data_IF_547056256256
#
_entry.id   IF_547056256256
#
_cell.length_a   1.000
_cell.length_b   1.000
_cell.length_c   1.000
_cell.angle_alpha   90.00
_cell.angle_beta   90.00
_cell.angle_gamma   90.00
#
_symmetry.space_group_name_H-M   'P 1'
#
loop_
_entity.id
_entity.type
_entity.pdbx_description
1 polymer ?
#
# COMPACT_ATOMS: atom_id res chain seq x y z
N UNK A 1 -28.50 -19.39 -20.60
CA UNK A 1 -27.25 -18.68 -20.66
C UNK A 1 -28.24 -17.59 -19.07
N UNK A 2 -27.02 -17.40 -18.45
CA UNK A 2 -25.92 -17.16 -18.04
C UNK A 2 -25.82 -16.29 -16.45
N UNK A 3 -25.52 -16.33 -15.62
CA UNK A 3 -25.51 -16.17 -14.10
C UNK A 3 -24.28 -15.01 -14.41
N UNK A 4 -24.93 -13.88 -14.12
CA UNK A 4 -24.36 -12.64 -12.97
C UNK A 4 -24.83 -12.45 -12.47
N UNK A 5 -25.09 -12.10 -11.32
CA UNK A 5 -24.64 -11.63 -10.16
C UNK A 5 -23.71 -10.28 -10.08
N UNK A 6 -24.45 -8.94 -10.49
CA UNK A 6 -23.48 -7.83 -10.29
C UNK A 6 -23.59 -7.93 -8.86
N UNK A 7 -21.92 -8.24 -8.30
CA UNK A 7 -21.40 -8.10 -7.16
C UNK A 7 -21.82 -6.63 -6.67
N UNK A 8 -22.73 -6.26 -5.62
CA UNK A 8 -22.61 -5.25 -5.15
C UNK A 8 -20.75 -4.56 -4.95
N UNK A 9 -21.09 -4.02 -5.55
CA UNK A 9 -19.68 -2.96 -5.25
C UNK A 9 -19.35 -3.27 -3.31
N UNK A 10 -19.50 -4.25 -3.09
CA UNK A 10 -18.37 -4.20 -1.37
C UNK A 10 -17.89 -3.19 -2.10
N UNK A 11 -17.79 -1.75 -1.39
CA UNK A 11 -17.35 -0.59 -0.68
C UNK A 11 -16.18 -1.81 0.33
N UNK A 12 -15.50 -2.66 -0.20
CA UNK A 12 -14.50 -3.53 0.64
C UNK A 12 -13.56 -2.30 1.46
N UNK A 13 -14.04 -1.77 3.00
CA UNK A 13 -13.61 -1.63 3.66
C UNK A 13 -11.69 -1.39 3.90
N UNK A 14 -11.21 -1.01 3.13
CA UNK A 14 -10.01 -1.77 2.43
C UNK A 14 -9.35 -1.85 3.78
N UNK A 15 -8.90 -3.13 3.70
CA UNK A 15 -7.96 -3.42 4.75
C UNK A 15 -7.13 -2.83 5.01
N UNK A 16 -7.07 -1.86 5.96
CA UNK A 16 -5.26 -1.06 5.58
C UNK A 16 -4.67 -1.25 7.18
N UNK A 17 -5.29 -2.32 7.53
CA UNK A 17 -4.55 -2.83 8.73
C UNK A 17 -3.09 -3.25 8.78
N UNK A 18 -2.67 -4.11 7.80
CA UNK A 18 -1.01 -4.59 7.40
C UNK A 18 -0.01 -3.41 7.24
N UNK A 19 -0.91 -2.12 6.36
CA UNK A 19 -0.19 -0.80 6.31
C UNK A 19 0.12 -0.04 7.42
N UNK A 20 -0.88 0.12 7.98
CA UNK A 20 -1.33 1.11 9.41
C UNK A 20 -0.18 0.31 10.26
N UNK A 21 -0.38 -0.83 10.93
CA UNK A 21 0.44 -1.43 12.23
C UNK A 21 1.94 -2.13 11.89
N UNK A 22 2.11 -1.83 10.35
CA UNK A 22 3.36 -2.66 9.53
C UNK A 22 4.85 -1.71 10.76
N UNK A 23 5.35 -2.86 11.38
CA UNK A 23 6.45 -2.63 12.15
C UNK A 23 7.87 -2.61 11.02
N UNK A 24 7.49 -2.47 9.80
CA UNK A 24 8.70 -2.56 8.33
C UNK A 24 9.47 -1.42 8.75
N UNK A 25 10.61 -1.18 8.61
CA UNK A 25 11.56 -0.47 7.97
C UNK A 25 11.41 0.02 6.83
N UNK A 26 12.50 1.28 6.39
CA UNK A 26 12.01 1.99 5.00
C UNK A 26 12.63 0.64 3.65
N UNK A 27 13.75 0.07 4.25
CA UNK A 27 14.71 -0.56 3.47
C UNK A 27 13.63 -2.29 3.24
N UNK A 28 13.36 -2.47 4.55
CA UNK A 28 12.33 -3.65 4.45
C UNK A 28 10.88 -3.18 3.59
N UNK A 29 10.58 -2.67 3.37
CA UNK A 29 9.77 -1.99 2.58
C UNK A 29 9.88 -2.00 1.07
N UNK A 30 11.00 -1.23 0.89
CA UNK A 30 11.70 -1.30 -0.49
C UNK A 30 11.97 -2.28 -1.22
N UNK A 31 12.72 -3.60 -0.38
CA UNK A 31 12.80 -5.03 -0.85
C UNK A 31 11.59 -5.53 -1.37
N UNK A 32 11.13 -5.64 -0.42
CA UNK A 32 9.92 -6.28 -0.47
C UNK A 32 8.88 -5.65 -1.77
N UNK A 33 8.68 -4.27 -2.17
CA UNK A 33 8.36 -3.92 -3.32
C UNK A 33 9.13 -4.48 -4.49
N UNK A 34 10.64 -4.23 -4.30
CA UNK A 34 11.61 -4.39 -5.85
C UNK A 34 11.24 -6.03 -5.49
N UNK A 35 10.85 -6.69 -5.05
CA UNK A 35 10.76 -8.25 -5.01
C UNK A 35 9.11 -8.81 -5.51
N UNK A 36 8.10 -7.62 -5.50
CA UNK A 36 6.68 -8.05 -5.46
C UNK A 36 6.46 -7.44 -7.07
N UNK A 37 7.02 -6.17 -7.21
CA UNK A 37 7.34 -5.64 -8.46
C UNK A 37 8.51 -4.49 -9.24
N UNK A 38 9.20 -4.92 -9.75
CA UNK A 38 10.56 -4.54 -9.80
C UNK A 38 10.24 -3.33 -10.73
N UNK A 39 9.24 -2.71 -11.69
CA UNK A 39 9.11 -1.45 -12.58
C UNK A 39 7.96 -0.49 -11.57
N UNK A 40 7.36 -0.99 -10.79
CA UNK A 40 6.74 -0.05 -9.62
C UNK A 40 7.88 0.59 -8.68
N UNK A 41 8.86 -0.29 -8.26
CA UNK A 41 9.86 -0.10 -7.62
C UNK A 41 10.89 0.82 -8.16
N UNK A 42 10.98 0.79 -9.54
CA UNK A 42 11.60 1.67 -10.61
C UNK A 42 11.24 3.05 -10.75
N UNK A 43 9.60 3.20 -11.07
CA UNK A 43 8.48 4.72 -10.72
C UNK A 43 8.53 4.93 -9.21
N UNK A 44 9.02 4.17 -8.39
CA UNK A 44 9.05 4.51 -6.86
C UNK A 44 10.33 5.18 -6.63
N UNK A 45 11.77 5.11 -7.10
CA UNK A 45 12.51 5.05 -6.82
C UNK A 45 12.47 6.09 -7.87
N UNK A 46 11.98 6.74 -8.75
CA UNK A 46 12.20 7.98 -9.60
C UNK A 46 11.21 9.14 -8.72
N UNK A 47 10.64 8.93 -7.80
CA UNK A 47 9.78 10.32 -7.02
C UNK A 47 10.22 10.07 -5.91
N UNK A 48 11.32 11.32 -5.73
CA UNK A 48 11.71 11.90 -4.40
C UNK A 48 10.61 12.34 -3.39
N UNK A 49 9.38 12.40 -3.98
CA UNK A 49 8.10 12.52 -2.67
C UNK A 49 7.60 11.10 -2.66
N UNK A 50 7.57 10.22 -3.02
CA UNK A 50 7.30 9.15 -2.72
C UNK A 50 8.01 8.16 -1.68
N UNK A 51 9.31 8.96 -1.97
CA UNK A 51 10.46 8.20 -0.73
C UNK A 51 10.16 8.81 0.56
N UNK A 52 9.74 10.37 0.43
CA UNK A 52 9.51 11.54 1.98
C UNK A 52 8.74 10.73 2.35
N UNK A 53 7.40 10.31 1.37
CA UNK A 53 6.13 10.50 2.15
C UNK A 53 6.29 8.60 3.10
N UNK A 54 7.26 7.53 2.31
CA UNK A 54 7.24 6.32 2.95
C UNK A 54 8.33 6.56 4.26
N UNK A 55 8.98 7.66 4.10
CA UNK A 55 9.50 8.01 5.38
C UNK A 55 8.69 8.73 6.45
N UNK A 56 8.09 9.28 6.38
CA UNK A 56 7.02 10.41 7.13
C UNK A 56 6.07 9.11 7.77
N UNK A 57 5.78 7.99 6.64
CA UNK A 57 4.51 7.17 6.84
C UNK A 57 5.15 6.56 7.80
N UNK A 58 6.01 5.69 7.68
CA UNK A 58 6.80 4.58 8.72
C UNK A 58 7.23 5.32 9.88
N UNK A 59 7.39 6.58 10.12
CA UNK A 59 8.19 7.29 11.62
C UNK A 59 6.39 8.07 12.08
N UNK A 60 5.59 7.87 11.62
CA UNK A 60 4.05 7.81 12.14
C UNK A 60 3.88 7.52 13.07
N UNK A 61 2.74 7.64 14.29
CA UNK A 61 1.95 7.16 15.07
C UNK A 61 0.82 5.95 14.17
N UNK A 62 0.25 4.61 14.67
CA UNK A 62 -0.87 4.65 13.98
C UNK A 62 -2.12 5.04 13.66
N UNK A 63 -2.27 5.82 14.36
CA UNK A 63 -3.22 6.45 14.30
C UNK A 63 -3.04 7.39 12.82
N UNK A 64 -2.33 8.38 13.05
CA UNK A 64 -1.71 9.30 11.53
C UNK A 64 -1.34 8.41 10.49
N UNK A 65 -1.01 6.51 10.48
CA UNK A 65 -0.77 6.56 9.85
C UNK A 65 -2.42 5.98 8.73
N UNK A 66 -2.99 5.76 9.76
CA UNK A 66 -4.79 5.51 9.16
C UNK A 66 -5.31 6.92 8.80
N UNK A 67 -5.15 8.04 8.75
CA UNK A 67 -5.40 9.34 8.55
C UNK A 67 -4.84 9.20 6.91
N UNK A 68 -3.45 9.21 6.73
CA UNK A 68 -2.24 9.05 5.72
C UNK A 68 -3.19 8.05 4.84
N UNK A 69 -3.13 6.86 5.27
CA UNK A 69 -3.79 5.63 4.26
C UNK A 69 -5.37 5.58 3.90
N UNK A 70 -5.91 6.84 4.56
CA UNK A 70 -7.26 7.00 3.88
C UNK A 70 -7.53 7.64 2.63
N UNK A 71 -6.46 8.82 3.11
CA UNK A 71 -6.30 9.96 2.00
C UNK A 71 -5.89 8.71 0.45
N UNK A 72 -4.87 8.23 0.91
CA UNK A 72 -4.25 7.33 -0.42
C UNK A 72 -5.80 6.65 -0.84
N UNK A 73 -6.37 5.91 -0.21
CA UNK A 73 -7.82 5.08 -0.50
C UNK A 73 -8.71 5.95 -1.20
N UNK A 74 -8.71 7.25 -0.54
CA UNK A 74 -9.62 8.38 -1.48
C UNK A 74 -8.83 8.63 -3.32
N UNK A 75 -7.69 8.33 -3.45
CA UNK A 75 -7.35 8.83 -4.60
C UNK A 75 -8.03 8.52 -5.86
N UNK A 76 -7.92 8.49 -6.96
CA UNK A 76 -8.84 8.06 -8.09
C UNK A 76 -7.67 7.06 -8.43
N UNK A 77 -8.21 5.96 -8.91
CA UNK A 77 -6.84 4.65 -8.96
C UNK A 77 -6.58 4.25 -8.07
N UNK A 78 -6.89 4.73 -6.71
CA UNK A 78 -6.09 4.04 -5.80
C UNK A 78 -6.05 2.35 -5.72
N UNK A 79 -7.51 1.75 -5.93
CA UNK A 79 -7.99 0.59 -6.00
C UNK A 79 -6.26 -0.37 -7.24
N UNK A 80 -5.99 0.45 -7.96
CA UNK A 80 -5.08 -0.49 -8.89
C UNK A 80 -3.39 -0.84 -8.57
N UNK A 81 -3.88 0.00 -7.08
CA UNK A 81 -2.41 0.05 -6.50
C UNK A 81 -2.40 -0.86 -5.15
N UNK A 82 -3.62 -0.50 -4.98
CA UNK A 82 -3.92 -1.45 -3.61
C UNK A 82 -3.64 -3.01 -3.12
N UNK A 83 -3.76 -3.44 -3.81
CA UNK A 83 -2.95 -4.50 -4.05
C UNK A 83 -1.71 -4.88 -3.74
N UNK A 84 -0.91 -4.40 -5.06
CA UNK A 84 0.55 -4.49 -4.75
C UNK A 84 1.44 -3.78 -3.38
N UNK A 85 0.35 -2.54 -2.82
CA UNK A 85 0.82 -2.54 -1.28
C UNK A 85 0.15 -3.46 -0.23
N UNK A 86 -0.65 -4.34 -0.48
CA UNK A 86 -1.07 -4.96 0.49
C UNK A 86 -0.41 -5.89 0.10
N UNK A 87 0.08 -6.58 -0.70
CA UNK A 87 1.78 -7.49 -0.83
C UNK A 87 2.65 -7.32 -0.33
N UNK A 88 3.36 -5.66 -0.37
CA UNK A 88 4.51 -5.59 -0.05
C UNK A 88 4.49 -5.39 1.59
N UNK A 89 3.09 -4.53 1.86
CA UNK A 89 3.17 -4.49 3.59
C UNK A 89 3.13 -5.81 4.27
N UNK A 90 2.33 -6.81 3.69
CA UNK A 90 2.09 -8.30 4.01
C UNK A 90 3.06 -9.04 3.80
N UNK A 91 4.25 -8.72 3.58
CA UNK A 91 5.66 -9.72 3.60
C UNK A 91 7.16 -8.41 4.02
N UNK A 92 6.97 -7.31 3.56
CA UNK A 92 7.83 -7.04 4.16
C UNK A 92 9.34 -7.05 5.16
N UNK A 93 8.73 -7.66 6.25
CA UNK A 93 9.04 -8.72 7.54
C UNK A 93 10.13 -9.44 7.54
N UNK A 94 10.22 -10.52 5.68
CA UNK A 94 10.78 -11.49 5.18
C UNK A 94 12.33 -11.03 4.93
N UNK A 95 12.31 -9.30 4.76
CA UNK A 95 13.59 -8.41 4.16
C UNK A 95 14.03 -7.57 5.27
#
# INVERSE_FOLDING_TARGET
>A
MSLTAGAGLASADRDLSPFVNTTCNYGQVISALQAADPQAAAQFNSSPESGAFLRQFLASPPGQRQQMAQMLAGQPGADQQFELVQRVFGTCNNY
#
